data_IF_433488422988
#
_entry.id   IF_433488422988
#
_cell.length_a   1.000
_cell.length_b   1.000
_cell.length_c   1.000
_cell.angle_alpha   90.00
_cell.angle_beta   90.00
_cell.angle_gamma   90.00
#
_symmetry.space_group_name_H-M   'P 1'
#
loop_
_entity.id
_entity.type
_entity.pdbx_description
1 polymer ?
#
# COMPACT_ATOMS: atom_id res chain seq x y z
N UNK A 1 6.50 40.14 -1.06
CA UNK A 1 5.07 39.89 -0.46
C UNK A 1 4.33 40.53 -1.12
N UNK A 2 4.08 41.52 -1.22
CA UNK A 2 3.14 42.53 -1.45
C UNK A 2 2.95 42.27 -2.89
N UNK A 3 3.52 41.79 -3.89
CA UNK A 3 3.79 41.06 -4.92
C UNK A 3 3.28 40.13 -5.37
N UNK A 4 3.29 38.91 -4.40
CA UNK A 4 3.40 37.69 -4.46
C UNK A 4 1.76 37.30 -4.07
N UNK A 5 1.34 38.09 -3.23
CA UNK A 5 -0.57 38.87 -2.34
C UNK A 5 -1.49 39.29 -3.75
N UNK A 6 -1.16 39.68 -4.56
CA UNK A 6 -1.92 40.43 -5.83
C UNK A 6 -1.62 39.42 -6.41
N UNK A 7 -0.65 38.22 -6.79
CA UNK A 7 -0.61 37.45 -7.88
C UNK A 7 -1.06 36.27 -7.65
N UNK A 8 -1.43 35.85 -5.87
CA UNK A 8 -2.59 35.13 -4.91
C UNK A 8 -3.77 34.92 -5.90
N UNK A 9 -4.46 36.36 -5.47
CA UNK A 9 -5.29 36.96 -5.25
C UNK A 9 -5.95 37.04 -6.95
N UNK A 10 -4.94 37.01 -7.79
CA UNK A 10 -5.02 37.00 -9.13
C UNK A 10 -5.87 35.15 -9.91
N UNK A 11 -4.83 34.41 -8.95
CA UNK A 11 -4.56 33.21 -9.33
C UNK A 11 -6.60 32.48 -8.86
N UNK A 12 -6.86 33.47 -7.86
CA UNK A 12 -7.70 33.17 -7.34
C UNK A 12 -9.18 32.54 -8.50
N UNK A 13 -9.08 33.56 -9.46
CA UNK A 13 -10.39 33.39 -10.53
C UNK A 13 -9.81 32.14 -11.73
N UNK A 14 -10.19 31.26 -11.80
CA UNK A 14 -9.69 30.38 -13.16
C UNK A 14 -9.65 30.48 -14.04
N UNK A 15 -10.05 31.45 -14.13
CA UNK A 15 -10.55 32.20 -15.84
C UNK A 15 -9.14 32.75 -16.14
N UNK A 16 -9.12 33.39 -15.89
CA UNK A 16 -7.66 34.39 -15.33
C UNK A 16 -5.87 33.27 -16.61
N UNK A 17 -6.51 31.92 -15.21
CA UNK A 17 -5.27 30.98 -15.90
C UNK A 17 -5.36 30.19 -17.11
N UNK A 18 -7.03 30.01 -17.10
CA UNK A 18 -7.02 29.11 -18.47
C UNK A 18 -7.15 30.00 -19.78
N UNK A 19 -7.34 31.17 -19.70
CA UNK A 19 -7.14 32.05 -20.78
C UNK A 19 -5.35 32.45 -21.24
N UNK A 20 -4.44 32.65 -20.05
CA UNK A 20 -3.23 32.91 -20.25
C UNK A 20 -1.94 32.11 -19.55
N UNK A 21 -3.46 30.54 -19.77
CA UNK A 21 -2.13 29.00 -19.42
C UNK A 21 -0.67 29.77 -19.92
N UNK A 22 -0.22 29.92 -21.49
CA UNK A 22 1.11 29.79 -22.21
C UNK A 22 1.83 30.79 -21.02
N UNK A 23 1.46 31.82 -20.45
CA UNK A 23 2.23 32.93 -19.85
C UNK A 23 2.24 32.22 -18.30
N UNK A 24 1.95 31.77 -17.67
CA UNK A 24 1.75 30.99 -17.09
C UNK A 24 2.86 29.79 -16.83
N UNK A 25 3.07 28.77 -17.75
CA UNK A 25 3.67 27.69 -18.08
C UNK A 25 4.68 28.10 -18.06
N UNK A 26 5.08 29.14 -19.43
CA UNK A 26 6.77 29.59 -19.96
C UNK A 26 7.29 30.64 -19.32
N UNK A 27 6.48 31.11 -18.30
CA UNK A 27 7.11 32.59 -17.26
C UNK A 27 7.16 32.28 -15.74
N UNK A 28 5.69 32.32 -15.59
CA UNK A 28 5.06 32.34 -14.43
C UNK A 28 5.82 31.11 -13.58
N UNK A 29 5.34 30.20 -13.73
CA UNK A 29 5.98 29.20 -12.96
C UNK A 29 7.38 28.75 -12.28
N UNK A 30 7.86 29.04 -13.78
CA UNK A 30 9.89 29.10 -13.48
C UNK A 30 10.40 30.39 -12.87
N UNK A 31 9.74 31.18 -12.80
CA UNK A 31 9.71 32.52 -12.14
C UNK A 31 9.66 32.22 -10.25
N UNK A 32 8.31 31.37 -10.03
CA UNK A 32 8.64 31.26 -8.69
C UNK A 32 8.85 30.16 -8.23
N UNK A 33 10.00 28.72 -9.24
CA UNK A 33 10.65 27.88 -8.51
C UNK A 33 11.93 29.05 -7.71
N UNK A 34 12.60 29.85 -9.01
CA UNK A 34 13.46 31.14 -8.74
C UNK A 34 13.33 31.78 -7.55
N UNK A 35 12.13 32.29 -7.32
CA UNK A 35 11.78 33.11 -6.11
C UNK A 35 11.42 32.44 -4.55
N UNK A 36 11.10 31.40 -5.06
CA UNK A 36 11.39 30.18 -3.67
C UNK A 36 12.75 30.16 -3.54
N UNK A 37 13.48 29.14 -4.23
CA UNK A 37 15.16 29.05 -4.08
C UNK A 37 15.78 30.49 -3.42
N UNK A 38 15.62 31.45 -3.63
CA UNK A 38 16.57 32.70 -3.53
C UNK A 38 15.71 33.47 -2.16
N UNK A 39 14.84 32.37 -1.44
CA UNK A 39 14.83 33.52 -0.40
C UNK A 39 14.32 32.82 1.22
N UNK A 40 14.51 33.50 2.07
CA UNK A 40 14.58 33.56 3.48
C UNK A 40 13.22 33.19 4.33
N UNK A 41 12.44 33.88 3.65
CA UNK A 41 10.77 33.86 4.35
C UNK A 41 10.41 33.25 4.48
N UNK A 42 9.67 32.41 5.27
CA UNK A 42 8.78 31.31 5.16
C UNK A 42 7.53 31.52 4.50
N UNK A 43 6.68 32.00 4.91
CA UNK A 43 5.25 33.06 4.33
C UNK A 43 5.72 33.31 2.59
N UNK A 44 7.01 33.76 2.04
CA UNK A 44 7.19 33.80 0.72
C UNK A 44 6.92 32.41 -0.13
N UNK A 45 8.13 31.59 0.74
CA UNK A 45 8.15 30.47 0.08
C UNK A 45 6.59 29.57 0.09
N UNK A 46 6.18 29.69 1.39
CA UNK A 46 4.78 28.76 1.18
C UNK A 46 3.96 29.42 -0.15
N UNK A 47 3.87 30.55 -0.17
CA UNK A 47 3.10 31.54 -0.95
C UNK A 47 3.71 30.97 -2.65
N UNK A 48 4.92 30.96 -2.65
CA UNK A 48 5.27 30.96 -4.44
C UNK A 48 5.10 29.51 -4.40
N UNK A 49 5.31 28.32 -3.61
CA UNK A 49 4.39 26.66 -3.72
C UNK A 49 2.92 26.55 -3.85
N UNK A 50 2.49 27.40 -3.81
CA UNK A 50 0.66 27.47 -3.06
C UNK A 50 0.59 27.92 -4.07
N UNK A 51 1.00 28.94 -4.99
CA UNK A 51 0.27 29.67 -5.89
C UNK A 51 1.15 28.91 -7.08
N UNK A 52 2.05 28.29 -7.24
CA UNK A 52 2.31 27.56 -8.44
C UNK A 52 1.25 25.95 -8.49
N UNK A 53 0.80 25.75 -7.27
CA UNK A 53 0.38 24.58 -6.93
C UNK A 53 -1.32 24.86 -7.60
N UNK A 54 -1.76 25.57 -7.19
CA UNK A 54 -3.41 26.64 -7.19
C UNK A 54 -3.23 26.46 -9.17
N UNK A 55 -1.95 27.26 -9.59
CA UNK A 55 -2.28 27.72 -10.96
C UNK A 55 -2.21 26.08 -11.95
N UNK A 56 -1.20 25.20 -11.44
CA UNK A 56 -0.90 23.52 -12.03
C UNK A 56 -2.33 23.18 -12.04
N UNK A 57 -3.06 22.93 -10.67
CA UNK A 57 -4.57 22.22 -10.24
C UNK A 57 -5.41 22.94 -11.35
N UNK A 58 -5.35 24.20 -11.70
CA UNK A 58 -6.23 24.89 -12.24
C UNK A 58 -6.43 24.26 -13.58
N UNK A 59 -4.54 23.88 -14.67
CA UNK A 59 -4.49 23.82 -15.68
C UNK A 59 -5.30 22.20 -16.44
N UNK A 60 -4.93 21.54 -15.14
CA UNK A 60 -4.77 19.72 -14.61
C UNK A 60 -6.98 19.37 -14.71
N UNK A 61 -7.17 20.74 -13.96
CA UNK A 61 -8.63 20.05 -14.18
C UNK A 61 -9.06 20.35 -15.74
N UNK A 62 -8.55 21.33 -16.42
CA UNK A 62 -9.69 21.55 -17.47
C UNK A 62 -9.38 20.46 -18.90
N UNK A 63 -9.79 19.38 -19.04
CA UNK A 63 -10.01 18.59 -20.12
C UNK A 63 -9.77 18.94 -21.39
N UNK A 64 -9.32 20.07 -21.67
CA UNK A 64 -9.53 20.65 -23.24
C UNK A 64 -7.62 21.20 -23.04
N UNK A 65 -6.80 21.19 -22.05
CA UNK A 65 -5.78 21.66 -21.66
C UNK A 65 -4.89 21.00 -21.52
N UNK A 66 -5.56 19.56 -20.77
CA UNK A 66 -4.44 18.34 -20.58
C UNK A 66 -4.87 17.52 -21.80
N UNK A 67 -5.52 17.75 -22.84
CA UNK A 67 -5.47 16.96 -24.00
C UNK A 67 -4.47 17.98 -24.78
N UNK A 68 -4.07 19.18 -25.25
CA UNK A 68 -3.11 20.17 -25.71
C UNK A 68 -1.93 19.22 -25.26
N UNK A 69 -0.87 18.27 -26.36
CA UNK A 69 0.13 17.55 -25.91
C UNK A 69 1.24 18.83 -25.87
N UNK A 70 1.07 19.85 -26.06
CA UNK A 70 2.41 21.01 -25.90
C UNK A 70 2.12 21.56 -24.92
N UNK A 71 0.69 21.56 -24.54
CA UNK A 71 0.27 22.39 -22.94
C UNK A 71 1.21 21.27 -21.33
N UNK A 72 0.78 19.88 -21.97
CA UNK A 72 1.24 18.71 -20.87
C UNK A 72 2.96 18.95 -20.97
N UNK A 73 3.50 18.84 -22.46
CA UNK A 73 5.04 18.53 -22.41
C UNK A 73 5.63 20.13 -21.73
N UNK A 74 5.10 21.27 -21.94
CA UNK A 74 5.52 22.32 -20.82
C UNK A 74 5.27 22.16 -19.68
N UNK A 75 4.45 21.88 -19.02
CA UNK A 75 4.11 21.09 -17.62
C UNK A 75 5.23 20.30 -17.64
N UNK A 76 5.32 18.92 -18.10
CA UNK A 76 6.33 18.44 -17.87
C UNK A 76 7.75 19.05 -18.19
N UNK A 77 7.90 19.51 -18.61
CA UNK A 77 9.18 20.48 -18.87
C UNK A 77 9.48 21.12 -17.46
N UNK A 78 8.22 21.93 -16.99
CA UNK A 78 8.57 22.38 -15.95
C UNK A 78 8.47 21.66 -14.70
N UNK A 79 8.12 20.56 -14.32
CA UNK A 79 8.33 19.90 -13.56
C UNK A 79 9.64 19.00 -13.23
N UNK A 80 9.96 19.02 -14.24
CA UNK A 80 11.36 18.06 -14.25
C UNK A 80 12.45 19.41 -13.66
N UNK A 81 12.35 20.63 -14.58
CA UNK A 81 13.30 21.36 -14.78
C UNK A 81 13.66 22.24 -13.03
N UNK A 82 12.73 22.24 -12.63
CA UNK A 82 12.59 23.54 -11.32
C UNK A 82 11.54 22.77 -10.21
N UNK A 83 10.31 21.87 -9.91
CA UNK A 83 10.21 21.08 -8.90
C UNK A 83 10.35 19.97 -8.59
N UNK A 84 10.98 19.08 -9.71
CA UNK A 84 11.64 17.63 -9.13
C UNK A 84 13.10 18.33 -8.90
N UNK A 85 14.05 19.11 -9.05
CA UNK A 85 15.39 18.92 -8.26
C UNK A 85 15.13 20.12 -7.03
N UNK A 86 14.04 20.79 -6.98
CA UNK A 86 13.55 21.41 -5.57
C UNK A 86 12.83 20.64 -4.15
N UNK A 87 11.95 19.36 -4.64
CA UNK A 87 11.61 18.58 -4.06
C UNK A 87 12.11 18.28 -2.72
N UNK A 88 13.48 18.09 -2.47
CA UNK A 88 13.98 17.39 -1.24
C UNK A 88 14.49 18.66 -0.38
N UNK A 89 14.08 20.12 -0.76
CA UNK A 89 14.64 21.01 -0.06
C UNK A 89 13.03 21.65 0.33
N UNK A 90 11.63 21.26 -0.42
CA UNK A 90 10.33 20.83 0.03
C UNK A 90 10.09 20.60 1.13
N UNK A 91 10.86 18.96 1.26
CA UNK A 91 10.41 17.86 2.47
C UNK A 91 11.23 18.42 3.39
N UNK A 92 11.84 19.50 3.20
CA UNK A 92 12.65 19.78 4.71
C UNK A 92 12.19 21.16 5.20
N UNK A 93 11.47 21.33 4.37
CA UNK A 93 10.72 22.88 4.78
C UNK A 93 10.21 22.80 6.22
N UNK A 94 10.03 24.07 6.06
CA UNK A 94 8.85 24.20 7.62
C UNK A 94 7.34 24.19 7.51
N UNK A 95 6.25 23.72 7.97
CA UNK A 95 4.90 23.50 7.89
C UNK A 95 4.52 24.68 7.35
N UNK A 96 3.41 24.86 6.32
CA UNK A 96 3.06 23.59 5.65
C UNK A 96 3.76 23.38 4.20
N UNK A 97 4.61 23.55 4.35
CA UNK A 97 5.55 23.24 2.58
C UNK A 97 5.63 21.66 2.51
N UNK A 98 5.73 20.71 3.48
CA UNK A 98 6.27 19.53 3.07
C UNK A 98 5.03 18.68 2.50
N UNK A 99 3.80 18.88 3.46
CA UNK A 99 2.77 18.82 2.98
C UNK A 99 1.91 18.96 1.13
N UNK A 100 2.42 20.67 1.18
CA UNK A 100 1.86 20.87 -0.22
C UNK A 100 3.00 20.36 -1.32
N UNK A 101 3.84 20.15 -1.20
CA UNK A 101 5.10 19.94 -2.13
C UNK A 101 4.39 18.17 -2.44
N UNK A 102 4.10 17.56 -1.18
CA UNK A 102 3.70 16.12 -1.38
C UNK A 102 2.55 15.97 -2.28
N UNK A 103 1.48 16.53 -1.92
CA UNK A 103 0.14 16.91 -2.87
C UNK A 103 0.55 16.94 -4.19
N UNK A 104 1.50 18.18 -4.75
CA UNK A 104 1.47 18.68 -5.84
C UNK A 104 2.49 17.18 -6.70
N UNK A 105 3.40 16.38 -5.98
CA UNK A 105 4.33 15.45 -6.59
C UNK A 105 3.46 14.57 -7.02
N UNK A 106 1.93 13.91 -5.98
CA UNK A 106 1.11 13.01 -5.97
C UNK A 106 0.21 13.58 -7.52
N UNK A 107 -0.63 14.94 -7.77
CA UNK A 107 -0.85 15.15 -8.67
C UNK A 107 0.25 15.00 -10.01
N UNK A 108 1.18 15.36 -10.03
CA UNK A 108 2.01 15.56 -11.01
C UNK A 108 2.27 14.16 -11.48
N UNK A 109 2.06 13.29 -11.01
CA UNK A 109 2.72 11.67 -10.92
C UNK A 109 0.48 11.04 -11.76
N UNK A 110 -0.52 11.54 -10.79
CA UNK A 110 -1.47 11.31 -11.85
C UNK A 110 -1.59 11.54 -12.97
N UNK A 111 -1.03 13.23 -13.78
CA UNK A 111 -1.37 13.42 -14.87
C UNK A 111 -0.30 13.13 -15.64
N UNK A 112 1.06 12.40 -15.23
CA UNK A 112 1.90 11.61 -16.26
C UNK A 112 3.01 12.39 -16.26
N UNK A 113 2.67 13.60 -15.36
CA UNK A 113 4.11 14.75 -15.52
C UNK A 113 5.31 14.61 -15.17
N UNK A 114 5.16 13.75 -13.75
CA UNK A 114 6.53 13.04 -13.53
C UNK A 114 6.49 11.67 -13.54
N UNK A 115 7.35 10.66 -13.60
CA UNK A 115 7.40 9.16 -13.50
C UNK A 115 8.13 8.50 -12.05
N UNK A 116 7.51 7.15 -11.60
CA UNK A 116 7.83 7.09 -10.58
C UNK A 116 9.90 6.80 -10.69
N UNK A 117 9.95 6.41 -11.93
CA UNK A 117 11.52 6.54 -12.33
C UNK A 117 11.95 7.83 -11.87
N UNK A 118 11.60 8.59 -12.43
CA UNK A 118 12.36 9.99 -11.62
C UNK A 118 12.35 10.38 -10.41
N UNK A 119 12.19 9.27 -9.32
CA UNK A 119 11.99 9.92 -7.62
C UNK A 119 12.29 8.68 -7.00
N UNK A 120 13.13 7.87 -7.65
CA UNK A 120 13.54 6.71 -7.11
C UNK A 120 15.13 6.82 -6.47
N UNK A 121 15.38 8.05 -6.05
CA UNK A 121 16.28 8.07 -5.78
C UNK A 121 16.28 8.11 -3.94
N UNK A 122 17.19 7.46 -2.99
CA UNK A 122 17.01 6.79 -1.48
C UNK A 122 16.52 8.25 -0.64
N UNK A 123 17.34 9.65 -1.11
CA UNK A 123 16.39 10.84 -0.32
C UNK A 123 15.08 10.84 -0.16
N UNK A 124 14.41 11.11 -1.97
CA UNK A 124 13.28 11.28 -2.37
C UNK A 124 12.25 10.12 -1.43
N UNK A 125 13.04 8.84 -1.88
CA UNK A 125 11.75 7.59 -1.22
C UNK A 125 11.74 7.52 0.17
N UNK A 126 12.95 7.97 1.07
CA UNK A 126 12.87 8.39 1.98
C UNK A 126 12.01 9.42 2.78
N UNK A 127 12.00 10.31 2.36
CA UNK A 127 10.82 11.34 2.89
C UNK A 127 9.71 11.35 2.31
N UNK A 128 9.30 10.29 1.46
CA UNK A 128 7.61 9.71 0.81
C UNK A 128 7.46 9.10 1.62
N UNK A 129 8.04 8.00 2.81
CA UNK A 129 7.56 7.59 3.77
C UNK A 129 7.51 7.93 4.85
N UNK A 130 8.21 9.08 5.37
CA UNK A 130 8.78 9.49 6.80
C UNK A 130 6.86 9.89 7.41
N UNK A 131 5.90 10.08 7.01
CA UNK A 131 4.85 9.83 7.85
C UNK A 131 4.70 8.80 8.13
N UNK A 132 4.78 7.85 8.07
CA UNK A 132 4.85 6.45 8.56
C UNK A 132 5.52 6.27 9.96
N UNK A 133 6.89 7.18 9.91
CA UNK A 133 7.53 7.00 11.15
C UNK A 133 6.91 7.75 12.14
N UNK A 134 6.31 8.61 11.94
CA UNK A 134 5.71 10.09 12.70
C UNK A 134 4.27 9.47 13.28
N UNK A 135 3.50 10.77 13.29
CA UNK A 135 2.01 10.40 13.99
C UNK A 135 0.72 9.87 12.83
N UNK A 136 0.34 8.56 13.10
CA UNK A 136 -0.34 8.99 12.05
C UNK A 136 -1.84 9.59 11.74
N UNK A 137 -2.07 9.93 12.98
CA UNK A 137 -3.10 10.49 12.38
C UNK A 137 -2.75 11.78 11.24
N UNK A 138 -1.44 12.42 11.49
CA UNK A 138 -1.05 13.04 10.26
C UNK A 138 -1.34 12.96 8.95
N UNK A 139 -1.43 11.01 8.89
CA UNK A 139 -1.53 10.43 7.26
C UNK A 139 -2.57 10.90 6.47
N UNK A 140 -2.17 11.29 5.29
CA UNK A 140 -2.79 11.28 4.14
C UNK A 140 -3.11 10.42 3.32
N UNK A 141 -4.69 9.39 3.06
CA UNK A 141 -4.66 8.84 1.52
C UNK A 141 -3.89 9.16 0.51
N UNK A 142 -3.23 10.57 -0.17
CA UNK A 142 -1.87 10.89 -1.12
C UNK A 142 -0.78 10.06 -0.96
N UNK A 143 -0.30 10.47 0.47
CA UNK A 143 0.62 9.73 0.89
C UNK A 143 0.67 8.16 0.74
N UNK A 144 -0.28 7.65 1.27
CA UNK A 144 -0.25 5.97 0.98
C UNK A 144 -0.28 5.39 -0.36
N UNK A 145 -1.00 6.18 -1.53
CA UNK A 145 -0.79 6.18 -2.69
C UNK A 145 0.23 6.59 -3.48
N UNK A 146 0.91 7.24 -2.84
CA UNK A 146 2.62 7.85 -3.25
C UNK A 146 3.36 6.66 -2.78
N UNK A 147 3.38 5.90 -1.63
CA UNK A 147 3.85 5.14 -1.18
C UNK A 147 3.65 3.52 -1.91
N UNK A 148 2.72 3.23 -1.93
CA UNK A 148 2.36 2.04 -2.72
C UNK A 148 2.51 2.23 -4.48
N UNK A 149 2.48 3.52 -5.04
CA UNK A 149 2.95 3.59 -6.48
C UNK A 149 4.76 3.34 -6.78
N UNK A 150 5.44 4.15 -5.51
CA UNK A 150 6.62 3.77 -5.32
C UNK A 150 7.18 1.69 -4.89
N UNK A 151 5.98 1.45 -4.09
CA UNK A 151 6.33 0.37 -3.62
C UNK A 151 6.06 -0.85 -5.05
N UNK A 152 5.53 -0.60 -6.12
CA UNK A 152 4.92 -1.11 -7.00
C UNK A 152 5.48 -1.08 -8.22
N UNK A 153 6.73 0.36 -7.72
CA UNK A 153 7.68 0.63 -9.46
C UNK A 153 8.48 -0.53 -9.60
N UNK A 154 8.52 -1.16 -10.67
CA UNK A 154 9.71 -2.10 -11.20
C UNK A 154 11.02 -2.02 -11.03
N UNK A 155 10.97 -0.68 -11.09
CA UNK A 155 12.48 -0.09 -10.93
C UNK A 155 13.14 0.05 -9.14
N UNK A 156 12.35 0.07 -8.74
CA UNK A 156 12.40 0.00 -6.87
C UNK A 156 13.26 -0.72 -6.64
N UNK A 157 14.28 -0.44 -5.84
CA UNK A 157 15.29 -1.29 -5.48
C UNK A 157 14.60 -1.81 -4.06
N UNK A 158 14.33 -2.91 -3.83
CA UNK A 158 13.81 -3.78 -2.58
C UNK A 158 15.08 -3.39 -1.05
N UNK A 159 16.13 -3.40 -1.61
CA UNK A 159 17.17 -2.89 -0.20
C UNK A 159 16.82 -1.59 0.23
N UNK A 160 16.57 -0.52 -0.99
CA UNK A 160 16.00 1.23 0.01
C UNK A 160 14.36 1.06 0.58
N UNK A 161 13.72 0.45 -0.12
CA UNK A 161 12.36 -0.13 0.88
C UNK A 161 12.77 -0.62 2.18
N UNK A 162 13.63 -1.62 1.97
CA UNK A 162 14.35 -2.71 3.64
C UNK A 162 14.96 -1.40 4.86
N UNK A 163 15.54 -0.74 3.71
CA UNK A 163 16.78 0.20 4.67
C UNK A 163 15.45 1.45 5.61
N UNK A 164 14.55 1.40 4.87
CA UNK A 164 13.32 2.43 5.91
C UNK A 164 12.96 1.88 7.05
N UNK A 165 12.93 0.63 6.93
CA UNK A 165 11.95 -0.09 7.96
C UNK A 165 10.69 0.06 9.09
N UNK A 166 10.06 0.23 7.62
CA UNK A 166 8.68 0.53 8.10
C UNK A 166 7.71 -0.46 7.89
N UNK A 167 7.87 -1.54 7.65
CA UNK A 167 6.91 -2.71 7.65
C UNK A 167 5.90 -3.10 8.69
N UNK A 168 6.18 -2.71 10.21
CA UNK A 168 5.63 -2.64 11.34
C UNK A 168 4.55 -1.70 11.19
N UNK A 169 5.32 -0.27 10.50
CA UNK A 169 4.84 0.51 10.71
C UNK A 169 3.54 0.84 9.57
N UNK A 170 3.39 0.08 8.11
CA UNK A 170 2.31 -0.15 7.58
C UNK A 170 1.34 -1.25 8.30
N UNK A 171 1.79 -1.90 8.68
CA UNK A 171 0.96 -2.78 9.90
C UNK A 171 -0.21 -2.39 10.94
N UNK A 172 0.75 -1.11 11.81
CA UNK A 172 0.53 -0.08 12.25
C UNK A 172 -1.08 0.73 11.18
N UNK A 173 -0.71 1.08 10.78
CA UNK A 173 -1.31 2.14 10.01
C UNK A 173 -2.35 1.75 9.43
N UNK A 174 -2.54 0.12 8.63
CA UNK A 174 -3.50 -0.49 8.51
C UNK A 174 -4.63 -0.72 10.11
N UNK A 175 -4.04 -1.11 11.06
CA UNK A 175 -5.23 -1.40 12.13
C UNK A 175 -5.34 0.22 12.75
N UNK A 176 -4.56 1.43 12.17
CA UNK A 176 -5.35 2.64 12.64
C UNK A 176 -6.45 3.03 11.69
N UNK A 177 -6.47 2.90 10.29
CA UNK A 177 -7.50 3.15 9.65
C UNK A 177 -8.77 2.37 9.91
N UNK A 178 -9.03 1.36 9.97
CA UNK A 178 -9.46 -0.25 10.31
C UNK A 178 -10.09 0.46 11.56
N UNK A 179 -9.53 1.03 12.91
CA UNK A 179 -9.97 1.26 14.03
C UNK A 179 -10.71 2.80 14.00
N UNK A 180 -10.63 3.30 13.15
CA UNK A 180 -10.92 4.66 13.13
C UNK A 180 -12.08 4.67 11.86
N UNK A 181 -12.39 3.18 11.40
CA UNK A 181 -13.67 3.47 10.00
C UNK A 181 -12.82 4.34 8.92
N UNK A 182 -11.95 4.37 8.67
CA UNK A 182 -11.44 5.52 7.55
C UNK A 182 -11.55 4.73 5.96
N UNK A 183 -12.72 4.20 5.52
CA UNK A 183 -13.31 3.64 4.75
C UNK A 183 -12.14 3.66 3.14
N UNK A 184 -11.87 4.89 2.94
CA UNK A 184 -11.21 5.86 1.82
C UNK A 184 -10.02 5.73 1.75
N UNK A 185 -9.31 5.09 2.97
CA UNK A 185 -7.96 4.84 3.03
C UNK A 185 -7.68 3.14 3.17
N UNK A 186 -8.84 2.43 3.65
CA UNK A 186 -8.12 0.84 3.62
C UNK A 186 -7.82 -0.19 2.23
N UNK A 187 -8.34 0.70 1.07
CA UNK A 187 -7.80 -0.05 -0.26
C UNK A 187 -6.61 0.70 -0.39
N UNK A 188 -5.93 1.81 -0.65
CA UNK A 188 -4.35 2.37 -0.98
C UNK A 188 -3.85 1.15 0.27
N UNK A 189 -3.73 1.22 1.42
CA UNK A 189 -3.68 0.81 2.75
C UNK A 189 -2.75 -0.80 3.02
N UNK A 190 -4.40 -1.30 2.16
CA UNK A 190 -3.73 -2.92 1.90
C UNK A 190 -3.22 -2.84 0.33
N UNK A 191 -3.37 -2.22 -0.75
CA UNK A 191 -2.51 -2.04 -1.79
C UNK A 191 -0.83 -2.32 -1.41
N UNK A 192 -0.44 -0.96 -0.34
CA UNK A 192 0.31 -0.68 0.17
C UNK A 192 1.05 -1.87 0.68
N UNK A 193 0.11 -2.47 1.72
CA UNK A 193 0.75 -3.85 2.53
C UNK A 193 0.88 -5.28 1.25
N UNK A 194 0.60 -4.74 0.05
CA UNK A 194 0.45 -6.34 -0.47
C UNK A 194 1.60 -6.05 -1.71
N UNK A 195 2.32 -4.51 -2.02
CA UNK A 195 3.50 -4.33 -2.73
C UNK A 195 4.26 -4.77 -1.98
N UNK A 196 4.27 -4.91 -0.61
CA UNK A 196 5.66 -4.74 0.43
C UNK A 196 5.94 -6.41 0.49
N UNK A 197 4.39 -7.07 0.80
CA UNK A 197 4.34 -8.70 0.70
C UNK A 197 5.10 -8.82 -0.37
N UNK A 198 4.93 -8.07 -1.91
CA UNK A 198 4.94 -9.40 -2.91
C UNK A 198 6.65 -9.25 -3.22
N UNK A 199 7.09 -8.03 -2.52
CA UNK A 199 8.79 -7.37 -2.58
C UNK A 199 9.48 -8.29 -1.52
N UNK A 200 8.66 -9.01 -0.75
CA UNK A 200 9.22 -9.70 0.22
C UNK A 200 9.42 -11.33 0.06
N UNK A 201 8.86 -11.86 -1.61
CA UNK A 201 8.92 -13.02 -1.61
C UNK A 201 10.20 -13.27 -2.60
N UNK A 202 10.48 -11.75 -2.97
CA UNK A 202 11.26 -11.98 -3.84
C UNK A 202 11.47 -12.50 -5.50
N UNK A 203 10.23 -12.72 -5.74
CA UNK A 203 9.64 -12.59 -7.16
C UNK A 203 9.94 -11.88 -8.36
N UNK A 204 11.20 -11.48 -9.20
CA UNK A 204 11.12 -10.95 -9.74
C UNK A 204 10.31 -10.90 -11.13
N UNK A 205 9.65 -12.37 -10.90
CA UNK A 205 8.41 -12.55 -11.97
C UNK A 205 7.43 -11.31 -11.71
N UNK A 206 6.97 -10.12 -12.49
CA UNK A 206 5.75 -9.58 -12.43
C UNK A 206 4.74 -11.10 -12.32
N UNK A 207 3.66 -11.45 -10.92
CA UNK A 207 3.47 -12.05 -11.04
C UNK A 207 1.63 -11.42 -11.39
N UNK A 208 1.71 -11.81 -12.77
CA UNK A 208 0.67 -11.39 -13.38
C UNK A 208 0.00 -11.84 -12.48
N UNK A 209 -0.81 -10.66 -11.98
CA UNK A 209 -2.51 -10.64 -11.03
C UNK A 209 -3.22 -11.76 -11.13
N UNK A 210 -3.19 -12.91 -10.54
CA UNK A 210 -3.76 -14.26 -10.90
C UNK A 210 -5.22 -13.89 -10.52
N UNK A 211 -6.46 -13.43 -10.65
CA UNK A 211 -8.04 -13.63 -9.82
C UNK A 211 -7.80 -15.06 -9.13
N UNK A 212 -6.90 -15.85 -10.20
CA UNK A 212 -7.43 -17.49 -9.63
C UNK A 212 -6.27 -17.52 -8.28
N UNK A 213 -6.90 -17.97 -7.33
CA UNK A 213 -6.06 -18.53 -5.90
C UNK A 213 -4.92 -18.87 -6.09
N UNK A 214 -3.51 -18.02 -6.14
CA UNK A 214 -2.30 -18.77 -6.19
C UNK A 214 -2.11 -19.80 -5.58
N UNK A 215 -3.30 -21.14 -5.29
CA UNK A 215 -2.51 -22.25 -3.96
C UNK A 215 -1.32 -22.18 -3.46
N UNK A 216 -1.62 -21.96 -2.09
CA UNK A 216 -0.35 -22.54 -1.32
C UNK A 216 0.20 -24.17 -1.18
N UNK A 217 -0.50 -25.07 -2.50
CA UNK A 217 -0.79 -25.92 -2.04
C UNK A 217 0.58 -27.33 -2.49
N UNK A 218 1.14 -26.32 -3.78
CA UNK A 218 2.87 -27.29 -4.59
C UNK A 218 3.39 -26.40 -4.77
N UNK A 219 3.57 -24.94 -4.90
CA UNK A 219 4.95 -24.08 -5.20
C UNK A 219 5.39 -23.76 -3.91
N UNK A 220 4.33 -23.81 -2.97
CA UNK A 220 4.76 -22.90 -1.38
C UNK A 220 6.06 -23.67 -0.77
N UNK A 221 5.84 -25.05 -0.69
CA UNK A 221 7.03 -25.68 -0.28
C UNK A 221 8.29 -26.37 -0.90
N UNK A 222 8.01 -25.88 -2.45
CA UNK A 222 9.22 -26.19 -3.20
C UNK A 222 10.32 -25.18 -2.49
N UNK A 223 10.99 -25.01 -1.33
CA UNK A 223 12.20 -24.47 -0.77
C UNK A 223 13.49 -24.55 -1.51
N UNK A 224 13.14 -24.83 -3.05
CA UNK A 224 14.33 -24.69 -4.00
C UNK A 224 14.45 -23.67 -5.17
N UNK A 225 13.85 -22.85 -5.01
CA UNK A 225 14.29 -21.65 -5.77
C UNK A 225 15.14 -20.86 -4.46
N UNK A 226 16.50 -20.60 -4.95
CA UNK A 226 17.56 -19.68 -4.34
C UNK A 226 16.93 -18.36 -4.29
N UNK A 227 16.15 -18.17 -3.21
CA UNK A 227 15.61 -16.73 -3.54
C UNK A 227 17.18 -16.13 -3.33
N UNK A 228 17.03 -15.33 -4.21
CA UNK A 228 18.12 -13.91 -4.32
C UNK A 228 18.15 -12.86 -3.04
N UNK A 229 18.39 -13.34 -2.02
CA UNK A 229 17.70 -12.95 -0.77
C UNK A 229 18.57 -10.78 -1.11
N UNK A 230 19.21 -10.99 -1.97
CA UNK A 230 19.52 -9.12 -1.91
C UNK A 230 18.53 -8.72 -2.82
N UNK A 231 17.42 -9.14 -3.16
CA UNK A 231 16.55 -8.63 -3.67
C UNK A 231 14.62 -8.72 -3.00
N UNK A 232 14.78 -9.58 -1.93
CA UNK A 232 13.90 -9.57 -1.03
C UNK A 232 13.73 -7.68 0.38
N UNK A 233 12.78 -7.48 0.47
CA UNK A 233 12.62 -7.11 1.63
C UNK A 233 12.44 -7.89 3.21
N UNK A 234 13.45 -7.56 3.94
CA UNK A 234 14.17 -8.01 4.96
C UNK A 234 13.41 -8.17 5.92
N UNK A 235 12.54 -6.82 6.17
CA UNK A 235 11.99 -6.62 7.42
C UNK A 235 10.18 -7.57 7.29
N UNK A 236 10.18 -8.36 6.70
CA UNK A 236 8.78 -8.26 6.03
C UNK A 236 7.83 -8.89 6.75
N UNK A 237 8.77 -9.65 7.73
CA UNK A 237 8.53 -10.65 8.79
C UNK A 237 7.84 -9.81 9.95
N UNK A 238 7.79 -8.72 9.95
CA UNK A 238 7.28 -7.91 11.06
C UNK A 238 5.54 -7.66 10.94
N UNK A 239 5.26 -8.15 9.49
CA UNK A 239 3.68 -7.79 8.97
C UNK A 239 3.22 -8.84 9.62
N UNK A 240 3.99 -10.19 10.18
CA UNK A 240 3.12 -11.54 10.70
C UNK A 240 2.22 -10.60 11.83
N UNK A 241 2.85 -10.05 12.70
CA UNK A 241 2.10 -9.66 13.93
C UNK A 241 0.70 -8.87 13.50
N UNK A 242 0.63 -8.36 12.00
CA UNK A 242 -0.70 -7.37 11.70
C UNK A 242 -2.01 -8.62 11.36
N UNK A 243 -1.25 -10.12 11.42
CA UNK A 243 -2.62 -11.14 10.88
C UNK A 243 -3.81 -11.07 11.48
N UNK A 244 -3.95 -11.04 12.50
CA UNK A 244 -5.51 -10.19 13.53
C UNK A 244 -6.12 -9.31 12.23
N UNK A 245 -5.57 -8.08 12.21
CA UNK A 245 -6.20 -6.88 11.40
C UNK A 245 -6.69 -7.34 10.22
N UNK A 246 -5.58 -8.00 9.39
CA UNK A 246 -6.12 -8.85 8.16
C UNK A 246 -7.07 -9.77 8.12
N UNK A 247 -7.12 -10.28 9.02
CA UNK A 247 -8.56 -11.22 9.08
C UNK A 247 -9.73 -10.88 9.52
N UNK A 248 -9.76 -9.65 10.62
CA UNK A 248 -10.72 -8.01 10.47
C UNK A 248 -11.33 -7.64 9.02
N UNK A 249 -10.42 -7.18 8.66
CA UNK A 249 -10.48 -6.80 7.09
C UNK A 249 -11.19 -7.53 6.08
N UNK A 250 -10.71 -9.15 6.22
CA UNK A 250 -11.16 -9.69 5.47
C UNK A 250 -13.11 -10.32 5.61
N UNK A 251 -13.18 -9.22 7.09
CA UNK A 251 -14.96 -9.60 7.19
C UNK A 251 -15.52 -7.96 6.68
N UNK A 252 -14.89 -6.81 6.12
CA UNK A 252 -15.65 -5.81 5.20
C UNK A 252 -16.41 -6.38 4.48
N UNK A 253 -17.51 -5.30 4.32
CA UNK A 253 -18.78 -5.76 3.57
C UNK A 253 -18.32 -5.42 2.44
N UNK A 254 -17.72 -4.72 1.72
CA UNK A 254 -16.83 -4.44 0.68
C UNK A 254 -16.23 -6.01 -0.09
N UNK A 255 -16.75 -6.77 -1.17
CA UNK A 255 -15.91 -7.64 -1.59
C UNK A 255 -14.61 -7.32 -2.28
N UNK A 256 -14.41 -5.93 -2.80
CA UNK A 256 -12.68 -5.47 -2.79
C UNK A 256 -12.00 -5.90 -1.85
N UNK A 257 -12.53 -4.98 -0.64
CA UNK A 257 -11.58 -4.99 0.62
C UNK A 257 -11.58 -6.80 1.16
N UNK A 258 -12.44 -7.12 0.66
CA UNK A 258 -12.77 -8.74 1.46
C UNK A 258 -11.68 -9.58 0.01
N UNK A 259 -11.84 -9.29 -0.85
CA UNK A 259 -10.69 -9.67 -1.33
C UNK A 259 -9.38 -9.59 -1.76
N UNK A 260 -9.14 -8.31 -1.03
CA UNK A 260 -7.74 -7.95 -1.36
C UNK A 260 -6.84 -8.48 -0.04
N UNK A 261 -7.67 -8.25 1.24
CA UNK A 261 -7.23 -8.60 2.40
C UNK A 261 -6.93 -9.93 2.55
N UNK A 262 -7.86 -10.73 1.87
CA UNK A 262 -7.64 -12.41 1.83
C UNK A 262 -6.47 -12.61 0.75
N UNK A 263 -6.22 -12.05 0.00
CA UNK A 263 -5.00 -12.06 -0.92
C UNK A 263 -3.64 -12.17 -0.10
N UNK A 264 -3.69 -10.90 0.44
CA UNK A 264 -2.37 -10.17 1.53
C UNK A 264 -2.31 -11.67 2.61
N UNK A 265 -3.63 -11.92 3.33
CA UNK A 265 -2.94 -13.42 4.17
C UNK A 265 -2.13 -14.31 3.49
N UNK A 266 -2.76 -14.67 1.64
CA UNK A 266 -1.97 -15.67 1.38
C UNK A 266 -0.74 -15.45 1.40
N UNK A 267 -0.22 -13.69 0.37
CA UNK A 267 0.67 -13.92 0.15
C UNK A 267 1.95 -13.52 1.25
N UNK A 268 1.23 -13.01 2.45
CA UNK A 268 2.23 -12.99 3.70
C UNK A 268 2.97 -14.49 4.36
N UNK A 269 1.97 -15.09 4.45
CA UNK A 269 2.20 -16.31 4.61
C UNK A 269 3.13 -17.41 3.23
N UNK A 270 3.55 -17.15 2.26
CA UNK A 270 4.82 -17.41 1.09
C UNK A 270 6.30 -16.61 1.81
N UNK A 271 5.74 -14.84 1.71
CA UNK A 271 6.65 -14.20 2.57
C UNK A 271 7.08 -14.28 3.72
N UNK A 272 6.56 -14.40 4.72
CA UNK A 272 6.96 -14.81 5.63
C UNK A 272 6.54 -16.17 6.70
N UNK A 273 6.95 -17.03 6.13
CA UNK A 273 5.90 -18.57 6.42
C UNK A 273 5.42 -18.82 7.76
N UNK A 274 6.81 -18.31 8.68
CA UNK A 274 6.67 -18.81 9.96
C UNK A 274 6.13 -18.04 11.22
N UNK A 275 6.18 -16.43 10.61
CA UNK A 275 5.42 -15.38 11.09
C UNK A 275 4.41 -15.58 10.71
N UNK A 276 3.48 -15.45 10.10
CA UNK A 276 2.45 -15.85 9.67
C UNK A 276 1.75 -16.34 9.90
N UNK A 277 2.58 -17.61 9.91
CA UNK A 277 1.59 -19.14 10.82
C UNK A 277 1.26 -18.61 12.27
N UNK A 278 1.98 -18.05 12.52
CA UNK A 278 2.44 -17.61 14.39
C UNK A 278 0.79 -17.00 14.69
N UNK A 279 1.49 -15.38 13.47
CA UNK A 279 0.32 -14.63 13.55
C UNK A 279 -1.32 -15.02 13.32
N UNK A 280 -1.39 -16.22 12.39
CA UNK A 280 -2.92 -16.97 12.00
C UNK A 280 -3.06 -17.59 13.02
N UNK A 281 -2.70 -18.54 14.11
CA UNK A 281 -3.14 -19.67 14.56
C UNK A 281 -3.42 -19.08 16.01
N UNK A 282 -2.37 -17.73 16.61
CA UNK A 282 -2.82 -17.07 18.35
C UNK A 282 -4.04 -16.58 17.68
N UNK A 283 -4.55 -16.31 16.17
CA UNK A 283 -5.28 -15.93 16.20
C UNK A 283 -6.85 -16.36 15.58
N UNK A 284 -6.85 -17.62 15.71
CA UNK A 284 -7.53 -18.91 15.25
C UNK A 284 -9.25 -18.44 15.67
N UNK A 285 -9.31 -17.75 17.19
CA UNK A 285 -10.75 -17.44 17.23
C UNK A 285 -11.04 -16.44 16.95
N UNK A 286 -10.81 -15.59 15.88
CA UNK A 286 -11.02 -14.38 14.94
C UNK A 286 -11.29 -14.92 13.97
N UNK A 287 -10.35 -16.13 13.62
CA UNK A 287 -10.43 -16.95 12.31
C UNK A 287 -11.71 -17.71 11.96
N UNK A 288 -11.86 -18.40 13.31
CA UNK A 288 -13.35 -19.01 13.13
C UNK A 288 -14.73 -18.44 13.21
N UNK A 289 -15.13 -16.75 13.46
CA UNK A 289 -15.96 -16.49 13.84
C UNK A 289 -16.32 -15.58 12.32
N UNK A 290 -15.02 -15.20 11.52
CA UNK A 290 -14.98 -15.33 10.41
C UNK A 290 -15.18 -15.72 9.60
N UNK A 291 -14.54 -17.01 9.36
CA UNK A 291 -15.46 -18.54 8.36
C UNK A 291 -16.55 -18.56 8.75
N UNK A 292 -17.04 -18.91 10.03
CA UNK A 292 -18.80 -18.20 10.28
C UNK A 292 -19.44 -17.28 9.17
N UNK A 293 -19.15 -16.29 9.76
CA UNK A 293 -19.69 -14.84 8.74
C UNK A 293 -19.95 -15.32 7.23
N UNK A 294 -18.33 -15.49 6.69
CA UNK A 294 -18.24 -15.94 5.00
C UNK A 294 -19.21 -17.57 4.45
N UNK A 295 -20.28 -17.68 5.71
CA UNK A 295 -20.94 -19.06 5.06
C UNK A 295 -21.66 -18.94 3.69
N UNK A 296 -22.45 -17.91 4.00
CA UNK A 296 -23.21 -17.16 2.76
C UNK A 296 -22.47 -16.19 1.69
N UNK A 297 -21.59 -15.76 1.99
CA UNK A 297 -20.79 -14.59 1.51
C UNK A 297 -19.52 -15.35 -0.22
N UNK A 298 -19.37 -14.54 -0.62
CA UNK A 298 -18.23 -14.67 -1.78
C UNK A 298 -17.88 -16.06 -1.51
N UNK A 299 -17.39 -17.22 -1.72
CA UNK A 299 -16.48 -17.99 -2.10
C UNK A 299 -14.96 -18.04 -1.92
N UNK A 300 -14.31 -17.15 -2.67
CA UNK A 300 -12.93 -16.97 -2.86
C UNK A 300 -12.15 -16.40 -1.54
N UNK A 301 -12.51 -15.67 -0.63
CA UNK A 301 -11.71 -15.36 0.46
C UNK A 301 -12.06 -16.34 1.31
N UNK A 302 -12.73 -16.89 1.43
CA UNK A 302 -13.20 -18.18 2.80
C UNK A 302 -12.33 -19.69 2.09
N UNK A 303 -12.08 -19.93 0.40
CA UNK A 303 -11.20 -20.65 0.26
C UNK A 303 -9.95 -20.52 0.54
N UNK A 304 -9.79 -19.01 0.13
CA UNK A 304 -8.05 -18.44 0.89
C UNK A 304 -7.78 -18.62 1.89
N UNK A 305 -8.81 -18.21 3.05
CA UNK A 305 -8.48 -18.85 4.26
C UNK A 305 -8.59 -20.43 4.69
N UNK A 306 -9.23 -21.55 4.10
CA UNK A 306 -9.35 -22.21 4.39
C UNK A 306 -7.75 -23.14 3.78
N UNK A 307 -7.11 -22.83 3.01
CA UNK A 307 -5.84 -23.10 2.32
C UNK A 307 -4.34 -22.19 3.17
N UNK A 308 -4.80 -21.22 3.37
CA UNK A 308 -3.90 -20.71 4.25
C UNK A 308 -3.66 -21.15 6.33
N UNK A 309 -4.79 -21.71 6.55
CA UNK A 309 -5.04 -22.45 7.47
C UNK A 309 -4.56 -23.71 7.67
N UNK A 310 -4.86 -24.72 6.03
CA UNK A 310 -3.94 -25.92 6.29
C UNK A 310 -2.74 -26.18 5.81
N UNK A 311 -1.67 -24.83 5.27
CA UNK A 311 -0.58 -24.49 4.92
C UNK A 311 -0.17 -24.48 6.43
N UNK A 312 -0.46 -23.60 7.10
CA UNK A 312 -0.12 -23.09 8.48
C UNK A 312 -0.09 -24.57 9.62
N UNK A 313 -0.97 -25.28 9.83
CA UNK A 313 -1.23 -26.31 10.44
C UNK A 313 0.46 -27.35 9.54
N UNK A 314 0.57 -27.78 8.61
CA UNK A 314 1.63 -28.25 7.79
C UNK A 314 2.89 -27.50 8.53
N UNK A 315 2.93 -26.16 8.03
CA UNK A 315 4.20 -25.02 8.81
C UNK A 315 4.23 -25.56 10.27
N UNK A 316 3.50 -25.15 11.16
CA UNK A 316 3.32 -25.77 12.74
C UNK A 316 4.43 -26.88 12.84
N UNK A 317 3.68 -27.96 12.43
CA UNK A 317 4.44 -29.47 12.38
C UNK A 317 5.54 -29.66 11.54
N UNK A 318 5.90 -28.78 10.35
CA UNK A 318 7.05 -29.17 9.82
C UNK A 318 8.37 -28.79 10.53
N UNK A 319 7.88 -27.43 10.83
CA UNK A 319 8.90 -26.62 11.94
C UNK A 319 9.29 -26.72 13.52
N UNK A 320 8.16 -27.49 14.23
CA UNK A 320 8.14 -28.09 15.16
C UNK A 320 7.82 -26.55 16.08
N UNK A 321 6.96 -25.86 15.70
CA UNK A 321 6.73 -24.74 16.25
C UNK A 321 5.80 -24.76 17.91
N UNK A 322 6.33 -24.27 18.70
CA UNK A 322 6.09 -24.33 20.40
C UNK A 322 4.69 -22.96 20.59
N UNK A 323 3.71 -23.08 19.48
CA UNK A 323 2.74 -22.46 19.95
C UNK A 323 1.78 -22.90 20.66
N UNK A 324 0.85 -22.23 21.64
CA UNK A 324 -0.20 -22.51 22.28
C UNK A 324 -1.57 -22.18 21.51
N UNK A 325 -1.91 -23.25 20.82
CA UNK A 325 -3.19 -23.27 19.80
C UNK A 325 -4.74 -23.47 21.03
N UNK A 326 -6.02 -22.51 20.55
CA UNK A 326 -7.17 -22.56 21.22
C UNK A 326 -8.09 -23.93 20.91
N UNK A 327 -7.89 -24.45 22.07
CA UNK A 327 -8.67 -26.29 21.83
C UNK A 327 -9.84 -25.88 21.47
N UNK A 328 -10.68 -24.94 21.95
CA UNK A 328 -12.06 -24.29 21.54
C UNK A 328 -12.13 -23.92 20.92
N UNK A 329 -11.41 -23.01 19.84
CA UNK A 329 -11.35 -22.32 18.64
C UNK A 329 -11.27 -23.60 17.76
N UNK A 330 -10.14 -24.33 17.72
CA UNK A 330 -10.01 -25.84 16.94
C UNK A 330 -10.99 -26.39 16.43
N UNK A 331 -11.91 -26.65 17.91
CA UNK A 331 -13.03 -27.68 17.70
C UNK A 331 -13.77 -26.64 16.89
N UNK A 332 -14.20 -25.53 16.75
CA UNK A 332 -15.10 -24.74 16.11
C UNK A 332 -14.55 -24.96 14.54
N UNK A 333 -13.29 -24.61 14.01
CA UNK A 333 -13.19 -24.36 13.12
C UNK A 333 -13.61 -26.01 12.48
N UNK A 334 -12.65 -27.19 12.71
CA UNK A 334 -13.22 -28.08 12.76
C UNK A 334 -14.51 -28.72 11.98
N UNK A 335 -15.55 -27.45 12.79
CA UNK A 335 -16.68 -28.47 13.12
C UNK A 335 -17.30 -27.42 11.66
N UNK A 336 -16.96 -26.41 11.58
CA UNK A 336 -16.92 -24.85 10.27
C UNK A 336 -16.43 -26.35 8.71
N UNK A 337 -15.48 -26.47 8.90
CA UNK A 337 -14.82 -27.31 7.87
C UNK A 337 -15.29 -28.48 7.52
N UNK A 338 -15.88 -29.02 8.36
CA UNK A 338 -16.78 -30.78 8.22
C UNK A 338 -18.71 -29.91 7.49
N UNK A 339 -18.67 -28.92 7.89
CA UNK A 339 -19.80 -28.32 7.23
C UNK A 339 -19.89 -28.23 5.28
N UNK A 340 -18.15 -27.56 5.55
CA UNK A 340 -17.89 -26.97 4.29
C UNK A 340 -17.59 -28.18 3.10
N UNK A 341 -16.89 -29.24 3.33
CA UNK A 341 -17.04 -30.32 2.86
C UNK A 341 -18.04 -31.05 2.45
N UNK A 342 -19.30 -30.82 2.59
CA UNK A 342 -20.63 -31.06 1.93
C UNK A 342 -21.05 -30.12 1.33
N UNK A 343 -20.32 -28.78 0.45
CA UNK A 343 -20.55 -27.43 -0.01
C UNK A 343 -21.08 -28.27 -1.79
N UNK A 344 -21.81 -27.66 -2.56
CA UNK A 344 -21.80 -27.68 -4.01
C UNK A 344 -20.65 -27.00 -4.74
N UNK A 345 -19.54 -26.21 -3.95
CA UNK A 345 -18.62 -25.57 -4.57
C UNK A 345 -17.56 -26.57 -4.81
N UNK A 346 -17.35 -27.42 -5.25
CA UNK A 346 -15.82 -28.09 -5.75
C UNK A 346 -14.19 -27.96 -4.99
N UNK A 347 -14.49 -26.41 -5.08
CA UNK A 347 -12.97 -26.00 -4.91
C UNK A 347 -13.19 -25.39 -3.29
N UNK A 348 -14.71 -25.07 -2.86
CA UNK A 348 -14.40 -24.94 -1.34
C UNK A 348 -14.47 -26.56 -0.50
N UNK A 349 -15.00 -27.13 -1.01
CA UNK A 349 -14.83 -28.61 -0.62
C UNK A 349 -13.32 -29.40 -0.57
N UNK A 350 -12.90 -29.30 -1.52
CA UNK A 350 -11.63 -29.50 -1.09
C UNK A 350 -10.26 -28.57 -0.50
N UNK A 351 -10.84 -27.66 -0.39
CA UNK A 351 -9.75 -26.47 0.55
C UNK A 351 -10.20 -27.13 1.84
N UNK A 352 -11.59 -27.37 2.18
CA UNK A 352 -11.66 -28.20 3.62
C UNK A 352 -11.91 -29.77 3.72
N UNK A 353 -11.47 -30.26 3.01
CA UNK A 353 -10.99 -31.89 2.99
C UNK A 353 -9.61 -31.70 3.61
N UNK A 354 -9.01 -30.86 2.49
CA UNK A 354 -7.50 -30.64 2.94
C UNK A 354 -7.08 -29.92 4.32
N UNK A 355 -7.69 -29.05 4.68
CA UNK A 355 -8.02 -28.36 6.17
C UNK A 355 -8.20 -29.43 6.61
N UNK A 356 -9.18 -30.40 6.65
CA UNK A 356 -9.77 -31.25 7.48
C UNK A 356 -8.77 -32.24 7.91
N UNK A 357 -7.72 -32.42 7.22
CA UNK A 357 -6.96 -33.45 7.27
C UNK A 357 -5.10 -33.08 8.21
N UNK A 358 -5.13 -31.82 7.81
CA UNK A 358 -4.06 -31.41 8.69
C UNK A 358 -4.35 -30.79 10.19
N UNK A 359 -5.52 -29.90 10.58
CA UNK A 359 -6.17 -29.97 11.98
C UNK A 359 -6.33 -30.89 12.85
N UNK A 360 -6.48 -32.38 12.39
CA UNK A 360 -6.38 -33.52 12.51
C UNK A 360 -4.76 -34.15 13.52
N UNK A 361 -3.97 -33.24 13.05
CA UNK A 361 -2.37 -33.74 13.20
C UNK A 361 -2.14 -33.10 14.10
N UNK A 362 -3.09 -31.40 14.61
CA UNK A 362 -2.46 -30.47 15.80
C UNK A 362 -2.64 -31.31 16.87
N UNK A 363 -1.69 -31.27 17.67
CA UNK A 363 -1.82 -31.10 19.51
C UNK A 363 -2.74 -30.97 20.23
N UNK A 364 -3.38 -31.52 20.87
CA UNK A 364 -4.59 -31.85 21.67
C UNK A 364 -4.51 -31.41 23.07
N UNK A 365 -3.29 -31.68 23.35
CA UNK A 365 -2.91 -31.82 25.36
C UNK A 365 -2.27 -30.32 25.21
N UNK A 366 -2.54 -29.12 26.07
CA UNK A 366 -1.69 -27.85 26.02
C UNK A 366 -1.84 -28.40 27.88
#
# INVERSE_FOLDING_TARGET
MTLLRVLEAATEEPSVILREHKIFTSRFLPSLSILYKGNKDCDARFLCLKILSDVMIVIFSDSSLTADEQCLADLKTISHKYFLPMYPSFAEDEDPIPMYAQKLLVMLMEHDCVKVSDILNEATVSQCFEFLLGDLSNANVSNVKLCFALASAPDMDSNILSQLQVVRRIGNLLEFVTAKDMDDFLEPTLELCRAFIIRGTGSNRSIVLSKEPALLVDSAFSMSIAVDQQSCIMDICDLGGSMGIFLEVVGNSDPQISDLASDCVVLLLKAAPREATMGLLTNLPKLSALLDSLKHGVPLPRTRLLYSLAFSCRQYLTQGMILSISVPALMRVEALVSSFKCSQDSCLADAASCVGAELQRLPRCG
#
